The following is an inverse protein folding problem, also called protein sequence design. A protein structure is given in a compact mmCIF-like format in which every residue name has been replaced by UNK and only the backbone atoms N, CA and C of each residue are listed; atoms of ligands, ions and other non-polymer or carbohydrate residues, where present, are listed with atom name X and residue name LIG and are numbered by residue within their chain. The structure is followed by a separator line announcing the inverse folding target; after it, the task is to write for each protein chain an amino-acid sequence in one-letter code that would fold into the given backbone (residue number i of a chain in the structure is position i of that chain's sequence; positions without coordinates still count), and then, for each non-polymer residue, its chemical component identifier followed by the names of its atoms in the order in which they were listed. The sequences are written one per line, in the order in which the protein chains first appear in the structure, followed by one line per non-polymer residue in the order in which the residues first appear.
data_IF_081055294372
#
_entry.id   IF_081055294372
#
_cell.length_a   1.000
_cell.length_b   1.000
_cell.length_c   1.000
_cell.angle_alpha   90.00
_cell.angle_beta   90.00
_cell.angle_gamma   90.00
#
_symmetry.space_group_name_H-M   'P 1'
#
loop_
_entity.id
_entity.type
_entity.pdbx_description
1 polymer ?
#
# COMPACT_ATOMS: atom_id res chain seq x y z
N UNK A 1 30.62 1.97 6.67
CA UNK A 1 29.39 2.16 6.18
C UNK A 1 29.04 1.69 5.07
N UNK A 2 28.64 0.68 5.08
CA UNK A 2 28.04 0.24 3.70
C UNK A 2 26.57 0.14 3.20
N UNK A 3 26.53 1.67 2.42
CA UNK A 3 25.71 1.81 1.79
C UNK A 3 24.89 0.62 0.95
N UNK A 4 23.90 -0.14 1.39
CA UNK A 4 23.06 -1.23 1.11
C UNK A 4 22.32 -0.38 -0.16
N UNK A 5 22.43 -0.22 -1.14
CA UNK A 5 21.50 0.03 -2.45
C UNK A 5 20.22 -1.00 -2.69
N UNK A 6 19.48 -0.69 -2.19
CA UNK A 6 17.96 -1.59 -2.04
C UNK A 6 17.55 -1.81 -3.02
N UNK A 7 17.40 -2.71 -3.49
CA UNK A 7 17.33 -2.99 -4.96
C UNK A 7 15.45 -2.86 -5.59
N UNK A 8 15.36 -2.59 -6.51
CA UNK A 8 13.88 -2.42 -7.05
C UNK A 8 12.76 -3.91 -6.74
N UNK A 9 13.51 -5.33 -6.60
CA UNK A 9 13.26 -6.02 -6.85
C UNK A 9 12.77 -5.95 -5.34
N UNK A 10 13.55 -5.56 -3.91
CA UNK A 10 12.85 -5.83 -2.82
C UNK A 10 12.23 -4.56 -2.28
N UNK A 11 12.16 -3.65 -3.07
CA UNK A 11 11.00 -2.39 -2.83
C UNK A 11 9.51 -2.78 -3.01
N UNK A 12 9.62 -3.96 -4.58
CA UNK A 12 8.19 -4.51 -4.51
C UNK A 12 8.01 -5.26 -3.88
N UNK A 13 8.61 -5.79 -2.95
CA UNK A 13 9.06 -7.05 -1.90
C UNK A 13 7.93 -6.49 -0.80
N UNK A 14 8.95 -5.30 -0.69
CA UNK A 14 8.14 -4.78 0.66
C UNK A 14 6.84 -3.78 0.68
N UNK A 15 6.53 -3.69 -0.73
CA UNK A 15 5.25 -3.16 -1.44
C UNK A 15 4.09 -4.54 -0.96
N UNK A 16 3.92 -5.23 -1.43
CA UNK A 16 3.55 -6.64 -1.41
C UNK A 16 3.24 -6.69 0.22
N UNK A 17 4.10 -6.85 0.87
CA UNK A 17 4.25 -7.20 2.33
C UNK A 17 3.52 -5.89 2.87
N UNK A 18 3.31 -4.95 2.43
CA UNK A 18 2.71 -3.50 3.19
C UNK A 18 1.38 -3.70 2.82
N UNK A 19 1.14 -4.25 1.65
CA UNK A 19 -0.46 -4.14 1.32
C UNK A 19 -1.43 -5.52 1.76
N UNK A 20 -0.52 -6.85 2.16
CA UNK A 20 -0.77 -7.65 3.00
C UNK A 20 -0.98 -7.49 3.99
N UNK A 21 -0.62 -6.20 5.21
CA UNK A 21 -0.46 -5.90 6.03
C UNK A 21 -1.48 -4.91 6.27
N UNK A 22 -1.77 -4.28 5.41
CA UNK A 22 -2.96 -2.74 5.22
C UNK A 22 -4.16 -4.13 5.42
N UNK A 23 -4.62 -4.92 4.12
CA UNK A 23 -5.60 -5.45 3.74
C UNK A 23 -6.83 -6.03 4.87
N UNK A 24 -6.19 -6.39 6.15
CA UNK A 24 -6.93 -7.00 6.96
C UNK A 24 -7.27 -5.48 8.16
N UNK A 25 -6.64 -4.31 8.04
CA UNK A 25 -7.19 -2.76 8.72
C UNK A 25 -8.06 -2.36 8.10
N UNK A 26 -8.08 -2.71 6.74
CA UNK A 26 -9.45 -1.97 5.52
C UNK A 26 -10.48 -2.97 5.84
N UNK A 27 -10.04 -3.89 5.79
CA UNK A 27 -11.22 -4.94 6.40
C UNK A 27 -12.24 -4.44 7.31
N UNK A 28 -12.14 -4.17 8.65
CA UNK A 28 -12.32 -3.69 9.61
C UNK A 28 -12.92 -2.72 10.01
N UNK A 29 -12.68 -1.51 8.66
CA UNK A 29 -13.46 -0.52 7.87
C UNK A 29 -14.06 -0.45 7.28
N UNK A 30 -14.28 -1.85 6.54
CA UNK A 30 -15.82 -2.53 5.77
C UNK A 30 -15.31 -1.60 4.17
N UNK A 31 -13.95 -1.46 4.21
CA UNK A 31 -13.20 -0.69 2.55
C UNK A 31 -13.12 -1.97 1.80
N UNK A 32 -14.31 -2.72 1.51
CA UNK A 32 -14.04 -4.44 0.73
C UNK A 32 -13.83 -4.12 -1.18
N UNK A 33 -14.24 -2.56 -1.20
CA UNK A 33 -13.60 -2.46 -3.08
C UNK A 33 -12.55 -2.27 -2.68
N UNK A 34 -12.09 -1.07 -2.03
CA UNK A 34 -10.26 -0.79 -1.58
C UNK A 34 -9.69 -2.08 -1.71
N UNK A 35 -10.04 -3.04 -0.86
CA UNK A 35 -9.16 -4.45 -0.56
C UNK A 35 -9.21 -4.98 -1.89
N UNK A 36 -10.07 -5.14 -2.37
CA UNK A 36 -10.25 -5.50 -3.52
C UNK A 36 -9.25 -5.58 -4.44
N UNK A 37 -9.15 -4.11 -4.87
CA UNK A 37 -8.11 -3.30 -5.59
C UNK A 37 -6.49 -3.55 -5.60
N UNK A 38 -6.33 -3.37 -4.20
CA UNK A 38 -5.06 -3.87 -3.55
C UNK A 38 -4.91 -5.14 -3.31
N UNK A 39 -5.71 -6.17 -3.58
CA UNK A 39 -5.06 -7.78 -3.86
C UNK A 39 -5.14 -8.25 -5.35
N UNK A 40 -5.57 -7.33 -6.02
CA UNK A 40 -5.54 -7.76 -6.97
C UNK A 40 -4.23 -7.14 -7.63
N UNK A 41 -3.42 -5.67 -7.54
CA UNK A 41 -2.91 -5.36 -7.42
C UNK A 41 -1.21 -6.08 -6.64
N UNK A 42 -1.29 -6.35 -5.67
CA UNK A 42 -0.90 -7.13 -5.14
C UNK A 42 0.17 -8.66 -5.69
N UNK A 43 -1.37 -8.95 -6.12
CA UNK A 43 -1.26 -10.68 -6.83
C UNK A 43 -0.24 -9.84 -8.64
N UNK A 44 -1.03 -9.09 -8.74
CA UNK A 44 -0.20 -8.60 -10.31
C UNK A 44 1.38 -8.35 -9.58
N UNK A 45 1.81 -7.63 -9.01
CA UNK A 45 2.97 -6.95 -8.49
C UNK A 45 3.53 -8.74 -8.19
N UNK A 46 2.93 -9.79 -7.64
CA UNK A 46 3.71 -10.91 -7.47
C UNK A 46 4.43 -11.83 -8.48
N UNK A 47 3.41 -11.99 -9.59
CA UNK A 47 3.64 -12.55 -11.10
C UNK A 47 4.55 -11.87 -12.43
N UNK A 48 4.26 -10.46 -12.00
CA UNK A 48 4.85 -9.16 -13.01
C UNK A 48 6.47 -9.33 -12.76
N UNK A 49 7.08 -9.31 -14.06
CA UNK A 49 8.34 -8.80 -13.87
C UNK A 49 8.57 -7.26 -13.01
N UNK A 50 9.44 -7.05 -12.37
CA UNK A 50 10.16 -5.44 -12.42
C UNK A 50 9.90 -4.52 -13.24
N UNK A 51 9.58 -3.58 -13.23
CA UNK A 51 9.78 -2.69 -14.81
C UNK A 51 8.70 -2.64 -15.95
N UNK A 52 7.98 -4.01 -15.76
CA UNK A 52 6.97 -4.29 -17.27
C UNK A 52 5.58 -3.03 -16.77
N UNK A 53 5.05 -3.12 -18.21
CA UNK A 53 3.82 -2.59 -18.03
C UNK A 53 3.07 -2.71 -16.92
N UNK A 54 2.72 -4.57 -16.97
CA UNK A 54 1.72 -4.65 -15.68
C UNK A 54 2.22 -4.28 -14.12
N UNK A 55 3.54 -4.37 -14.30
CA UNK A 55 4.26 -4.01 -13.03
C UNK A 55 4.34 -2.19 -12.91
N UNK A 56 4.13 -1.51 -13.30
CA UNK A 56 3.86 -0.27 -13.79
C UNK A 56 2.49 0.09 -13.04
N UNK A 57 1.59 -0.67 -14.17
CA UNK A 57 0.18 -0.32 -13.96
C UNK A 57 -0.45 -0.83 -12.07
N UNK A 58 -0.23 -1.69 -12.06
CA UNK A 58 -0.09 -2.45 -10.81
C UNK A 58 -0.01 -1.44 -9.45
N UNK A 59 1.21 -0.44 -9.48
CA UNK A 59 1.73 0.24 -8.79
C UNK A 59 0.59 1.53 -9.10
N UNK A 60 0.66 1.85 -10.12
CA UNK A 60 -0.64 3.13 -10.92
C UNK A 60 -2.02 2.92 -9.82
N UNK A 61 -2.43 1.53 -10.05
CA UNK A 61 -4.09 1.38 -9.06
C UNK A 61 -3.72 1.11 -8.00
N UNK A 62 -2.19 1.06 -7.21
CA UNK A 62 -2.37 1.27 -5.78
C UNK A 62 -2.51 3.13 -5.69
N UNK A 63 -1.50 3.62 -6.14
CA UNK A 63 -1.81 4.74 -5.77
C UNK A 63 -3.18 5.49 -6.26
N UNK A 64 -3.81 5.56 -7.38
CA UNK A 64 -4.83 5.58 -7.75
C UNK A 64 -6.08 5.00 -6.36
N UNK A 65 -5.99 4.03 -5.99
CA UNK A 65 -6.74 3.81 -4.57
C UNK A 65 -6.34 4.37 -3.78
N UNK A 66 -5.49 4.98 -3.57
CA UNK A 66 -5.42 5.93 -2.18
C UNK A 66 -5.60 7.43 -2.74
N UNK A 67 -5.35 8.01 -3.89
CA UNK A 67 -5.33 9.30 -4.10
C UNK A 67 -6.45 9.33 -4.95
N UNK A 68 -7.36 8.26 -5.50
CA UNK A 68 -8.78 8.71 -6.71
C UNK A 68 -9.64 7.89 -5.73
N UNK A 69 -10.01 7.02 -6.35
CA UNK A 69 -11.24 6.11 -6.43
C UNK A 69 -11.88 5.51 -4.88
N UNK A 70 -10.76 5.50 -3.80
CA UNK A 70 -11.22 4.99 -2.45
C UNK A 70 -10.54 5.61 -1.62
N UNK A 71 -10.04 7.06 -2.18
CA UNK A 71 -9.58 8.18 -0.79
C UNK A 71 -8.89 7.76 0.29
N UNK A 72 -7.94 6.28 0.34
CA UNK A 72 -7.40 5.88 1.39
C UNK A 72 -6.31 6.62 1.60
N UNK A 73 -5.65 7.74 1.26
CA UNK A 73 -5.01 9.01 1.63
C UNK A 73 -5.67 9.40 2.99
N UNK A 74 -7.03 9.24 2.78
CA UNK A 74 -7.47 9.83 4.21
C UNK A 74 -6.89 9.31 5.22
N UNK A 75 -6.57 7.93 5.70
CA UNK A 75 -6.02 7.39 6.49
C UNK A 75 -4.70 6.99 7.14
N UNK A 76 -3.95 7.78 6.22
CA UNK A 76 -2.36 8.46 6.42
C UNK A 76 -2.20 9.52 7.02
N UNK A 77 -3.44 10.47 7.27
CA UNK A 77 -3.17 11.78 8.39
C UNK A 77 -3.92 11.61 9.52
N UNK A 78 -4.68 10.68 9.81
CA UNK A 78 -5.59 9.97 10.72
C UNK A 78 -4.67 10.38 12.07
N UNK A 79 -4.64 11.33 12.51
CA UNK A 79 -4.77 11.96 14.18
C UNK A 79 -5.33 11.64 14.64
N UNK A 80 -6.12 11.23 15.79
CA UNK A 80 -6.84 11.82 16.75
C UNK A 80 -8.49 12.02 16.74
N UNK A 81 -9.01 11.15 17.45
CA UNK A 81 -10.39 11.46 18.06
C UNK A 81 -11.18 10.00 19.13
N UNK A 82 -9.83 10.01 20.25
CA UNK A 82 -9.97 8.81 21.18
C UNK A 82 -10.85 7.41 20.94
N UNK A 83 -10.11 6.57 20.97
CA UNK A 83 -10.40 5.13 21.72
C UNK A 83 -9.95 3.82 21.59
N UNK A 84 -9.87 4.18 20.08
CA UNK A 84 -8.91 2.42 20.23
C UNK A 84 -7.55 3.37 19.38
N UNK A 85 -5.84 3.94 20.58
CA UNK A 85 -5.15 4.19 19.51
C UNK A 85 -4.70 3.47 18.78
N UNK A 86 -3.63 2.27 18.92
CA UNK A 86 -3.30 1.15 18.03
C UNK A 86 -3.73 0.75 16.77
N UNK A 87 -5.06 0.81 16.49
CA UNK A 87 -5.73 0.37 15.17
C UNK A 87 -5.57 1.18 14.20
N UNK A 88 -6.04 2.69 14.58
CA UNK A 88 -5.90 3.92 14.12
C UNK A 88 -4.30 4.32 13.52
N UNK A 89 -3.27 4.14 14.52
CA UNK A 89 -2.36 4.02 14.00
C UNK A 89 -1.40 3.55 13.40
N UNK A 90 -1.85 1.82 13.83
CA UNK A 90 -1.31 0.88 12.48
C UNK A 90 -1.58 1.44 11.32
N UNK A 91 -3.33 1.88 11.02
CA UNK A 91 -3.75 1.59 9.88
C UNK A 91 -2.98 2.85 9.27
N UNK A 92 -2.41 3.89 9.70
CA UNK A 92 -2.55 4.82 9.23
C UNK A 92 -0.41 4.54 9.01
N UNK A 93 0.02 4.24 9.99
CA UNK A 93 1.59 3.75 9.02
C UNK A 93 1.44 2.58 8.16
N UNK A 94 0.51 1.71 8.36
CA UNK A 94 0.60 0.98 7.07
C UNK A 94 0.02 1.44 5.74
N UNK A 95 -0.92 2.50 5.72
CA UNK A 95 -1.12 2.99 4.66
C UNK A 95 -0.30 3.68 4.35
N UNK A 96 0.55 4.70 4.96
CA UNK A 96 1.60 5.65 4.40
C UNK A 96 2.88 4.77 3.75
N UNK A 97 2.72 4.16 4.93
CA UNK A 97 4.08 2.79 4.12
C UNK A 97 3.56 2.32 2.63
N UNK A 98 2.45 2.08 2.43
CA UNK A 98 2.39 1.67 0.84
C UNK A 98 2.29 2.30 0.21
N UNK A 99 1.67 4.04 0.43
CA UNK A 99 1.54 5.08 -0.36
C UNK A 99 2.85 5.40 -0.72
N UNK A 100 4.05 5.52 -0.05
CA UNK A 100 5.00 5.70 0.15
C UNK A 100 6.20 4.85 -0.52
N UNK A 101 6.19 3.91 -0.41
CA UNK A 101 6.66 2.53 -1.33
C UNK A 101 6.30 2.67 -2.94
N UNK A 102 4.77 2.97 -3.09
CA UNK A 102 4.25 2.93 -4.22
C UNK A 102 4.28 4.04 -5.27
N UNK A 103 4.81 5.04 -4.49
CA UNK A 103 5.39 6.55 -5.03
C UNK A 103 6.74 6.35 -5.21
N UNK A 104 7.26 5.79 -4.81
CA UNK A 104 9.19 5.39 -5.29
C UNK A 104 9.19 4.19 -6.69
N UNK A 105 8.23 3.83 -6.95
CA UNK A 105 8.17 2.76 -8.09
C UNK A 105 7.75 3.37 -9.10
N UNK A 106 6.41 4.49 -9.01
CA UNK A 106 6.43 4.98 -10.64
C UNK A 106 7.66 5.78 -10.89
#
# INVERSE_FOLDING_TARGET
MTVIKRSQKDTTSDLITAIDVLIPLLRDQKEDDAIGVLALAAKTLRSAKPQSAEHRQAVADVVDAFEGDHELISYTFQRDNGTQWTEVEELSQASARVLSLARRMQ
#
